data_IF_403856908982
#
_entry.id   IF_403856908982
#
_cell.length_a   1.000
_cell.length_b   1.000
_cell.length_c   1.000
_cell.angle_alpha   90.00
_cell.angle_beta   90.00
_cell.angle_gamma   90.00
#
_symmetry.space_group_name_H-M   'P 1'
#
loop_
_entity.id
_entity.type
_entity.pdbx_description
1 polymer ?
#
# COMPACT_ATOMS: atom_id res chain seq x y z
N UNK A 1 -4.81 45.25 -47.01
CA UNK A 1 -6.25 45.10 -46.81
C UNK A 1 -6.18 44.10 -45.42
N UNK A 2 -6.28 44.27 -44.60
CA UNK A 2 -6.15 43.95 -43.05
C UNK A 2 -7.59 43.78 -42.25
N UNK A 3 -7.35 42.22 -42.72
CA UNK A 3 -8.94 41.95 -42.13
C UNK A 3 -8.65 41.57 -40.21
N UNK A 4 -9.40 42.54 -39.47
CA UNK A 4 -9.26 42.24 -37.93
C UNK A 4 -9.87 40.83 -38.08
N UNK A 5 -9.56 39.95 -37.19
CA UNK A 5 -10.04 38.77 -36.64
C UNK A 5 -10.46 39.44 -35.29
N UNK A 6 -11.86 38.58 -35.01
CA UNK A 6 -12.59 39.50 -33.86
C UNK A 6 -12.17 39.02 -32.74
N UNK A 7 -11.86 39.17 -31.37
CA UNK A 7 -11.75 38.76 -30.41
C UNK A 7 -13.19 37.97 -29.36
N UNK A 8 -13.97 37.59 -30.31
CA UNK A 8 -15.22 36.86 -30.28
C UNK A 8 -14.68 35.69 -30.96
N UNK A 9 -14.61 35.30 -31.61
CA UNK A 9 -14.01 34.33 -32.46
C UNK A 9 -13.07 33.19 -31.64
N UNK A 10 -12.01 34.07 -31.04
CA UNK A 10 -10.74 33.18 -29.87
C UNK A 10 -11.48 33.11 -28.90
N UNK A 11 -12.41 33.93 -27.90
CA UNK A 11 -12.81 33.34 -26.95
C UNK A 11 -13.66 31.96 -26.48
N UNK A 12 -14.45 31.35 -27.75
CA UNK A 12 -15.22 30.48 -28.50
C UNK A 12 -15.01 29.55 -28.48
N UNK A 13 -13.43 29.52 -29.67
CA UNK A 13 -12.43 28.19 -29.85
C UNK A 13 -11.45 27.74 -28.43
N UNK A 14 -11.56 28.99 -27.44
CA UNK A 14 -10.73 28.24 -26.87
C UNK A 14 -11.49 27.49 -25.81
N UNK A 15 -12.90 28.23 -25.18
CA UNK A 15 -13.88 27.80 -24.41
C UNK A 15 -14.37 25.87 -24.81
N UNK A 16 -14.63 25.77 -26.13
CA UNK A 16 -15.06 24.80 -26.56
C UNK A 16 -13.19 23.84 -26.78
N UNK A 17 -12.06 23.68 -26.63
CA UNK A 17 -11.09 23.09 -26.63
C UNK A 17 -10.82 23.02 -24.77
N UNK A 18 -11.31 23.58 -23.97
CA UNK A 18 -11.38 23.14 -22.66
C UNK A 18 -12.26 22.44 -22.11
N UNK A 19 -13.65 22.72 -22.82
CA UNK A 19 -14.32 21.75 -22.61
C UNK A 19 -14.32 20.29 -23.12
N UNK A 20 -13.49 20.05 -24.37
CA UNK A 20 -12.84 18.60 -25.22
C UNK A 20 -12.17 18.16 -23.93
N UNK A 21 -11.27 19.09 -23.28
CA UNK A 21 -10.39 18.33 -22.88
C UNK A 21 -10.85 18.29 -21.47
N UNK A 22 -11.80 18.54 -20.43
CA UNK A 22 -12.55 18.46 -19.21
C UNK A 22 -13.12 17.09 -19.31
N UNK A 23 -13.82 16.74 -20.90
CA UNK A 23 -14.96 15.31 -21.11
C UNK A 23 -13.58 14.71 -21.10
N UNK A 24 -12.34 14.33 -21.95
CA UNK A 24 -11.50 13.78 -22.04
C UNK A 24 -10.87 13.37 -20.99
N UNK A 25 -10.18 14.00 -19.80
CA UNK A 25 -10.02 13.69 -18.85
C UNK A 25 -10.84 12.94 -17.90
N UNK A 26 -12.40 13.53 -17.63
CA UNK A 26 -13.16 12.80 -16.69
C UNK A 26 -13.70 11.13 -17.73
N UNK A 27 -13.27 11.09 -19.12
CA UNK A 27 -13.83 9.72 -19.66
C UNK A 27 -12.61 8.73 -19.02
N UNK A 28 -11.53 8.95 -18.65
CA UNK A 28 -10.28 8.08 -18.31
C UNK A 28 -10.44 8.05 -16.90
N UNK A 29 -11.21 8.88 -15.96
CA UNK A 29 -10.99 8.62 -14.43
C UNK A 29 -12.34 8.03 -13.77
N UNK A 30 -13.09 7.38 -14.70
CA UNK A 30 -14.70 6.77 -14.56
C UNK A 30 -14.36 5.30 -15.07
N UNK A 31 -13.46 4.61 -15.42
CA UNK A 31 -13.30 3.23 -15.20
C UNK A 31 -13.26 3.03 -13.90
N UNK A 32 -15.02 2.13 -13.47
CA UNK A 32 -15.08 1.40 -12.14
C UNK A 32 -13.56 0.25 -12.31
N UNK A 33 -12.39 0.45 -11.91
CA UNK A 33 -11.90 -0.93 -11.65
C UNK A 33 -12.91 -1.89 -11.02
N UNK A 34 -13.39 -2.83 -11.59
CA UNK A 34 -13.63 -3.59 -10.70
C UNK A 34 -12.38 -3.88 -9.86
N UNK A 35 -12.67 -4.05 -8.71
CA UNK A 35 -11.46 -4.17 -7.68
C UNK A 35 -10.53 -5.29 -8.26
N UNK A 36 -9.14 -5.24 -8.42
CA UNK A 36 -8.43 -5.91 -8.91
C UNK A 36 -8.33 -7.25 -7.69
N UNK A 37 -8.24 -8.86 -8.84
CA UNK A 37 -8.87 -9.76 -7.30
C UNK A 37 -7.69 -10.03 -6.39
N UNK A 38 -7.63 -9.87 -5.05
CA UNK A 38 -6.76 -9.24 -4.52
C UNK A 38 -5.93 -10.69 -4.63
N UNK A 39 -4.56 -10.59 -5.28
CA UNK A 39 -3.68 -11.26 -5.55
C UNK A 39 -3.03 -12.24 -4.13
N UNK A 40 -3.01 -11.52 -3.12
CA UNK A 40 -2.57 -12.24 -1.99
C UNK A 40 -3.62 -13.44 -1.50
N UNK A 41 -4.72 -13.36 -2.06
CA UNK A 41 -5.69 -14.81 -1.74
C UNK A 41 -5.49 -15.69 -3.03
N UNK A 42 -4.52 -15.65 -3.73
CA UNK A 42 -4.04 -16.57 -5.31
C UNK A 42 -3.67 -17.90 -4.43
N UNK A 43 -4.42 -18.52 -4.86
CA UNK A 43 -4.09 -20.30 -4.71
C UNK A 43 -3.57 -21.02 -5.86
N UNK A 44 -3.14 -21.80 -6.11
CA UNK A 44 -2.91 -22.66 -7.29
C UNK A 44 -4.03 -23.37 -7.36
N UNK A 45 -4.45 -24.21 -5.97
CA UNK A 45 -6.16 -25.39 -6.27
C UNK A 45 -7.47 -23.90 -6.73
N UNK A 46 -7.31 -22.29 -6.91
CA UNK A 46 -8.47 -21.83 -7.31
C UNK A 46 -9.20 -22.42 -8.41
N UNK A 47 -10.36 -22.42 -8.13
CA UNK A 47 -11.13 -23.53 -9.03
C UNK A 47 -11.02 -22.66 -10.66
N UNK A 48 -10.65 -20.95 -10.68
CA UNK A 48 -11.09 -20.46 -11.94
C UNK A 48 -9.68 -20.73 -12.66
N UNK A 49 -8.74 -21.58 -12.23
CA UNK A 49 -7.59 -21.57 -13.06
C UNK A 49 -6.56 -22.81 -12.31
N UNK A 50 -7.29 -23.33 -11.29
CA UNK A 50 -6.72 -24.98 -11.34
C UNK A 50 -6.86 -25.97 -12.53
N UNK A 51 -8.08 -25.85 -13.02
CA UNK A 51 -7.79 -26.77 -13.95
C UNK A 51 -6.84 -26.50 -15.56
N UNK A 52 -6.35 -25.34 -15.29
CA UNK A 52 -5.47 -25.10 -16.49
C UNK A 52 -3.96 -26.01 -17.06
N UNK A 53 -4.06 -26.52 -18.26
CA UNK A 53 -3.18 -27.21 -18.42
C UNK A 53 -1.77 -26.33 -18.45
N UNK A 54 -0.71 -27.19 -18.05
CA UNK A 54 0.62 -26.87 -17.66
C UNK A 54 1.50 -28.65 -18.13
N UNK A 55 1.61 -28.50 -19.61
CA UNK A 55 2.50 -29.79 -20.19
C UNK A 55 1.37 -30.89 -19.98
N UNK A 56 1.63 -31.88 -19.30
CA UNK A 56 0.93 -33.26 -18.87
C UNK A 56 0.15 -33.39 -17.13
N UNK A 57 0.38 -32.00 -16.90
CA UNK A 57 -0.13 -31.94 -15.28
C UNK A 57 -1.22 -30.12 -15.85
N UNK A 58 -1.34 -29.84 -14.48
CA UNK A 58 -2.61 -28.98 -14.32
C UNK A 58 -2.11 -27.62 -13.00
N UNK A 59 -2.81 -26.42 -13.53
CA UNK A 59 -2.13 -25.37 -12.16
C UNK A 59 -2.18 -25.67 -10.75
N UNK A 60 -3.68 -26.34 -10.68
CA UNK A 60 -3.68 -27.03 -9.48
C UNK A 60 -2.99 -28.00 -8.80
N UNK A 61 -2.15 -28.55 -9.73
CA UNK A 61 -1.43 -30.01 -9.18
C UNK A 61 0.01 -29.86 -8.94
N UNK A 62 0.43 -28.59 -10.19
CA UNK A 62 2.05 -28.07 -9.84
C UNK A 62 2.63 -26.91 -10.09
N UNK A 63 1.26 -25.56 -10.36
CA UNK A 63 1.40 -24.26 -10.65
C UNK A 63 1.98 -23.36 -9.44
N UNK A 64 2.51 -24.38 -8.30
CA UNK A 64 2.73 -23.12 -7.31
C UNK A 64 3.93 -21.88 -8.13
N UNK A 65 4.87 -22.25 -8.77
CA UNK A 65 6.14 -21.52 -9.42
C UNK A 65 5.37 -20.29 -10.48
N UNK A 66 4.33 -20.76 -11.29
CA UNK A 66 3.65 -20.05 -12.14
C UNK A 66 2.54 -18.81 -11.50
N UNK A 67 1.99 -19.21 -10.30
CA UNK A 67 1.01 -18.64 -9.23
C UNK A 67 2.20 -17.64 -8.34
N UNK A 68 3.32 -18.19 -7.82
CA UNK A 68 3.94 -17.11 -7.61
C UNK A 68 4.26 -15.94 -8.80
N UNK A 69 4.78 -16.26 -10.18
CA UNK A 69 5.18 -15.40 -10.36
C UNK A 69 4.22 -14.71 -11.06
N UNK A 70 3.07 -15.08 -10.63
CA UNK A 70 1.42 -14.17 -11.24
C UNK A 70 1.52 -13.31 -9.97
N UNK A 71 1.70 -13.78 -9.23
CA UNK A 71 1.75 -12.99 -7.74
C UNK A 71 2.48 -11.55 -7.90
N UNK A 72 3.76 -11.83 -8.18
CA UNK A 72 5.00 -11.38 -8.44
C UNK A 72 4.94 -9.90 -9.43
N UNK A 73 4.40 -10.36 -10.55
CA UNK A 73 3.76 -9.69 -11.28
C UNK A 73 2.72 -8.75 -11.14
N UNK A 74 1.50 -8.84 -10.52
CA UNK A 74 1.02 -8.17 -9.58
C UNK A 74 1.66 -7.22 -9.04
N UNK A 75 1.87 -7.57 -7.51
CA UNK A 75 2.79 -6.75 -6.55
C UNK A 75 3.60 -5.89 -7.16
N UNK A 76 4.52 -5.82 -8.45
CA UNK A 76 5.67 -5.41 -8.92
C UNK A 76 4.85 -4.32 -9.95
N UNK A 77 3.75 -4.48 -10.41
CA UNK A 77 2.80 -3.57 -11.29
C UNK A 77 3.73 -3.24 -12.67
N UNK A 78 4.05 -5.08 -12.88
CA UNK A 78 4.86 -5.30 -14.47
C UNK A 78 3.52 -5.58 -15.34
N UNK A 79 1.94 -5.45 -14.84
CA UNK A 79 1.20 -5.59 -16.40
C UNK A 79 0.99 -4.23 -16.82
N UNK A 80 1.44 -4.15 -17.38
CA UNK A 80 1.27 -2.77 -18.29
C UNK A 80 0.27 -3.13 -20.06
N UNK A 81 0.18 -1.93 -20.57
CA UNK A 81 -0.33 -2.10 -21.74
C UNK A 81 0.53 -2.93 -23.14
N UNK A 82 1.34 -3.29 -23.01
CA UNK A 82 2.28 -4.21 -23.70
C UNK A 82 2.35 -5.24 -23.13
N UNK A 83 2.43 -5.90 -21.60
CA UNK A 83 1.90 -6.99 -21.36
C UNK A 83 0.41 -7.84 -21.39
N UNK A 84 -0.25 -6.49 -21.59
CA UNK A 84 -1.79 -6.74 -21.91
C UNK A 84 -2.17 -7.33 -22.74
N UNK A 85 -1.56 -6.37 -23.77
CA UNK A 85 -1.20 -7.31 -25.24
C UNK A 85 -0.66 -8.44 -25.92
N UNK A 86 0.32 -8.51 -24.76
CA UNK A 86 1.01 -10.01 -25.13
C UNK A 86 0.17 -11.23 -24.49
N UNK A 87 -0.63 -11.05 -23.26
CA UNK A 87 -1.30 -12.10 -22.48
C UNK A 87 -2.66 -11.77 -23.03
N UNK A 88 -3.04 -11.10 -23.90
CA UNK A 88 -4.45 -11.27 -24.82
C UNK A 88 -5.45 -10.30 -23.99
N UNK A 89 -5.53 -9.92 -22.99
CA UNK A 89 -6.25 -9.28 -22.01
C UNK A 89 -6.46 -7.90 -22.19
N UNK A 90 -7.65 -7.10 -21.80
CA UNK A 90 -8.20 -5.58 -21.80
C UNK A 90 -7.70 -4.97 -20.79
N UNK A 91 -7.44 -5.98 -19.60
CA UNK A 91 -7.30 -5.28 -18.34
C UNK A 91 -6.56 -5.73 -17.36
N UNK A 92 -5.35 -5.02 -16.47
CA UNK A 92 -5.30 -5.99 -15.38
C UNK A 92 -5.76 -6.56 -14.61
N UNK A 93 -7.10 -6.27 -14.07
CA UNK A 93 -7.96 -7.54 -13.79
C UNK A 93 -8.48 -8.57 -13.93
N UNK A 94 -8.38 -8.74 -15.88
CA UNK A 94 -8.23 -9.73 -15.84
C UNK A 94 -7.10 -10.95 -15.89
N UNK A 95 -6.12 -10.52 -15.60
CA UNK A 95 -4.82 -10.97 -15.15
C UNK A 95 -4.65 -11.84 -13.92
N UNK A 96 -4.48 -12.95 -13.78
CA UNK A 96 -4.45 -14.35 -12.90
C UNK A 96 -3.35 -15.50 -13.49
N UNK A 97 -3.12 -16.55 -12.56
CA UNK A 97 -2.29 -17.67 -12.43
C UNK A 97 -2.76 -18.33 -14.01
N UNK A 98 -3.88 -18.60 -14.32
CA UNK A 98 -4.36 -19.24 -15.22
C UNK A 98 -3.74 -18.83 -16.73
N UNK A 99 -4.03 -17.11 -16.70
CA UNK A 99 -3.87 -16.28 -17.72
C UNK A 99 -2.37 -16.33 -18.42
N UNK A 100 -1.40 -16.30 -17.36
CA UNK A 100 -0.02 -16.30 -17.69
C UNK A 100 0.40 -17.69 -17.70
N UNK A 101 -0.26 -18.83 -17.22
CA UNK A 101 0.09 -20.30 -17.32
C UNK A 101 -0.28 -20.19 -19.11
N UNK A 102 -1.87 -20.04 -19.59
CA UNK A 102 -1.78 -20.24 -21.28
C UNK A 102 -0.91 -19.23 -21.93
N UNK A 103 -0.40 -18.36 -21.46
CA UNK A 103 0.61 -17.74 -21.79
C UNK A 103 2.41 -18.43 -22.01
N UNK A 104 2.55 -18.99 -21.24
CA UNK A 104 3.61 -19.59 -21.27
C UNK A 104 3.32 -20.92 -22.09
N UNK A 105 2.10 -21.87 -21.87
CA UNK A 105 1.81 -22.63 -22.96
C UNK A 105 2.30 -22.16 -24.47
N UNK A 106 1.30 -21.60 -24.58
CA UNK A 106 1.74 -20.68 -26.23
C UNK A 106 2.85 -20.21 -26.28
N UNK A 107 3.43 -20.20 -25.07
CA UNK A 107 5.60 -19.56 -26.23
C UNK A 107 6.10 -20.61 -25.56
N UNK A 108 5.54 -22.00 -25.54
CA UNK A 108 6.18 -23.04 -25.52
C UNK A 108 7.25 -23.35 -23.66
N UNK A 109 6.79 -22.67 -22.77
CA UNK A 109 7.51 -22.26 -21.90
C UNK A 109 7.23 -23.36 -20.60
N UNK A 110 6.78 -24.31 -21.01
CA UNK A 110 6.18 -25.44 -19.74
C UNK A 110 7.17 -26.64 -20.83
N UNK A 111 7.74 -27.57 -20.05
CA UNK A 111 8.46 -29.19 -20.12
C UNK A 111 7.27 -29.82 -20.24
N UNK A 112 7.28 -31.24 -20.90
CA UNK A 112 6.31 -32.10 -20.71
C UNK A 112 5.91 -32.12 -19.41
N UNK A 113 6.37 -32.07 -18.39
CA UNK A 113 6.23 -32.39 -16.85
C UNK A 113 5.32 -31.00 -16.35
N UNK A 114 5.46 -30.15 -16.90
CA UNK A 114 4.57 -28.84 -16.23
C UNK A 114 5.74 -27.91 -15.29
N UNK A 115 7.18 -28.13 -15.21
CA UNK A 115 8.33 -27.35 -14.60
C UNK A 115 8.32 -26.31 -16.19
N UNK A 116 9.00 -25.13 -15.70
CA UNK A 116 9.47 -24.13 -16.85
C UNK A 116 10.50 -24.74 -17.57
N UNK A 117 10.31 -24.46 -18.87
CA UNK A 117 11.57 -24.64 -19.82
C UNK A 117 12.50 -23.84 -19.97
N UNK A 118 12.05 -22.76 -19.79
CA UNK A 118 13.26 -21.65 -20.18
C UNK A 118 13.05 -20.40 -19.14
N UNK A 119 13.87 -19.63 -18.26
CA UNK A 119 14.02 -18.20 -16.96
C UNK A 119 13.72 -17.57 -18.34
N UNK A 120 13.73 -17.15 -19.44
CA UNK A 120 13.76 -15.64 -20.22
C UNK A 120 12.38 -15.68 -20.70
N UNK A 121 11.43 -16.84 -20.76
CA UNK A 121 9.81 -16.47 -20.99
C UNK A 121 9.17 -15.43 -20.15
N UNK A 122 9.12 -15.20 -19.23
CA UNK A 122 8.54 -14.23 -18.27
C UNK A 122 8.91 -12.81 -19.11
N UNK A 123 10.04 -12.81 -19.25
CA UNK A 123 10.11 -11.00 -19.96
C UNK A 123 9.75 -10.98 -21.62
N UNK A 124 9.31 -12.53 -22.04
CA UNK A 124 8.84 -12.30 -23.33
C UNK A 124 7.64 -12.37 -23.29
N UNK A 125 6.91 -12.64 -22.63
CA UNK A 125 5.43 -12.36 -21.83
C UNK A 125 4.54 -11.18 -21.44
N UNK A 126 5.60 -10.38 -20.55
CA UNK A 126 5.56 -9.77 -19.63
C UNK A 126 7.09 -8.46 -19.56
N UNK A 127 7.33 -8.00 -20.44
CA UNK A 127 8.19 -7.39 -20.66
C UNK A 127 9.22 -6.37 -19.90
N UNK A 128 8.66 -6.20 -18.77
CA UNK A 128 8.50 -5.53 -17.59
C UNK A 128 9.30 -6.37 -16.37
N UNK A 129 9.24 -7.90 -16.96
CA UNK A 129 9.98 -8.41 -15.92
C UNK A 129 11.22 -9.20 -16.53
N UNK A 130 12.36 -8.86 -15.72
CA UNK A 130 13.52 -9.26 -16.02
C UNK A 130 14.02 -10.18 -14.99
N UNK A 131 14.68 -11.85 -15.05
CA UNK A 131 15.10 -13.09 -14.52
C UNK A 131 16.23 -12.49 -14.45
N UNK A 132 16.63 -12.43 -13.25
CA UNK A 132 18.27 -11.70 -12.71
C UNK A 132 19.33 -13.40 -13.06
N UNK A 133 18.65 -14.03 -11.80
CA UNK A 133 19.51 -15.56 -11.81
C UNK A 133 18.89 -16.17 -10.80
N UNK A 134 19.15 -17.54 -11.22
CA UNK A 134 18.81 -18.58 -10.06
C UNK A 134 20.14 -19.25 -9.28
N UNK A 135 19.71 -19.40 -7.61
CA UNK A 135 21.07 -19.87 -6.54
C UNK A 135 19.88 -20.03 -5.88
N UNK A 136 20.99 -20.52 -5.21
CA UNK A 136 20.85 -20.92 -3.54
C UNK A 136 20.82 -20.13 -2.08
N UNK A 137 19.97 -20.16 -1.48
CA UNK A 137 20.40 -19.54 0.05
C UNK A 137 21.86 -19.43 0.55
N UNK A 138 22.50 -19.05 0.98
CA UNK A 138 23.88 -19.36 1.44
C UNK A 138 23.74 -19.16 3.22
N UNK A 139 23.06 -18.63 3.71
CA UNK A 139 23.10 -18.60 4.63
C UNK A 139 22.01 -19.71 5.81
N UNK A 140 23.26 -20.30 6.94
CA UNK A 140 22.75 -21.54 7.25
C UNK A 140 21.95 -21.32 8.59
N UNK A 141 21.53 -20.26 9.06
CA UNK A 141 21.00 -19.67 10.37
C UNK A 141 19.78 -19.00 10.12
N UNK A 142 18.76 -19.08 10.68
CA UNK A 142 17.37 -18.43 10.51
C UNK A 142 17.80 -16.87 10.40
N UNK A 143 18.67 -16.19 11.36
CA UNK A 143 18.77 -14.73 11.14
C UNK A 143 19.47 -14.09 9.84
N UNK A 144 20.59 -15.10 9.79
CA UNK A 144 21.09 -15.49 7.86
C UNK A 144 20.59 -14.92 6.93
N UNK A 145 19.35 -16.06 6.91
CA UNK A 145 18.43 -16.01 6.07
C UNK A 145 17.62 -14.52 5.80
N UNK A 146 17.01 -14.53 6.80
CA UNK A 146 16.18 -13.43 7.41
C UNK A 146 17.16 -11.89 6.46
N UNK A 147 18.58 -11.99 7.04
CA UNK A 147 19.41 -10.39 6.33
C UNK A 147 19.81 -11.26 5.09
N UNK A 148 20.05 -12.22 4.50
CA UNK A 148 20.24 -12.04 2.94
C UNK A 148 18.62 -11.84 1.78
N UNK A 149 17.64 -12.45 2.67
CA UNK A 149 16.13 -12.55 1.57
C UNK A 149 16.29 -10.63 2.21
N UNK A 150 16.52 -10.26 3.36
CA UNK A 150 15.71 -8.65 3.01
C UNK A 150 17.06 -7.76 2.24
N UNK A 151 18.18 -8.17 2.41
CA UNK A 151 19.30 -7.60 1.12
C UNK A 151 18.51 -7.45 0.07
N UNK A 152 17.85 -8.43 -0.50
CA UNK A 152 17.85 -8.73 -2.21
C UNK A 152 16.61 -8.18 -2.14
N UNK A 153 15.65 -8.15 -1.28
CA UNK A 153 14.24 -7.16 -1.29
C UNK A 153 14.66 -5.24 -1.27
N UNK A 154 15.79 -4.99 -0.43
CA UNK A 154 16.33 -3.77 -0.70
C UNK A 154 16.61 -2.99 -1.88
N UNK A 155 17.27 -4.01 -2.29
CA UNK A 155 17.83 -3.96 -3.22
C UNK A 155 17.02 -3.93 -4.84
N UNK A 156 15.76 -3.50 -4.57
CA UNK A 156 14.65 -3.91 -5.53
C UNK A 156 14.74 -5.24 -6.47
N UNK A 157 14.94 -6.10 -5.39
CA UNK A 157 15.06 -7.41 -6.55
C UNK A 157 14.08 -8.38 -5.39
N UNK A 158 12.75 -9.16 -6.30
CA UNK A 158 11.91 -9.68 -6.09
C UNK A 158 12.45 -10.98 -5.86
N UNK A 159 11.56 -12.02 -4.80
CA UNK A 159 12.40 -13.10 -4.49
C UNK A 159 11.37 -14.48 -4.40
N UNK A 160 11.10 -15.79 -5.33
CA UNK A 160 10.57 -16.90 -5.54
C UNK A 160 11.61 -17.85 -4.82
N UNK A 161 10.68 -18.32 -3.48
CA UNK A 161 11.61 -19.23 -2.76
C UNK A 161 11.00 -20.74 -3.15
N UNK A 162 12.04 -21.26 -3.63
CA UNK A 162 11.68 -22.82 -3.22
C UNK A 162 11.71 -23.42 -1.59
N UNK A 163 10.27 -23.95 -0.78
CA UNK A 163 10.34 -23.88 0.15
C UNK A 163 10.17 -25.43 -0.05
N UNK A 164 10.93 -26.33 0.65
CA UNK A 164 11.13 -28.05 1.18
C UNK A 164 11.61 -29.17 -0.50
N UNK A 165 12.21 -28.00 -1.25
CA UNK A 165 12.56 -28.36 -1.78
C UNK A 165 11.67 -29.02 -3.73
N UNK A 166 10.38 -28.59 -3.49
CA UNK A 166 9.23 -28.69 -4.47
C UNK A 166 8.34 -27.80 -4.48
N UNK A 167 8.50 -27.03 -3.58
CA UNK A 167 7.22 -25.97 -3.54
C UNK A 167 7.94 -24.68 -3.44
N UNK A 168 6.91 -23.91 -4.56
CA UNK A 168 7.61 -22.58 -4.59
C UNK A 168 6.16 -21.26 -3.89
N UNK A 169 7.22 -20.40 -3.51
CA UNK A 169 6.45 -19.05 -2.73
C UNK A 169 7.03 -17.71 -3.01
N UNK A 170 6.06 -16.93 -3.09
CA UNK A 170 6.85 -15.22 -3.56
C UNK A 170 7.04 -14.73 -1.65
N UNK A 171 7.65 -14.48 -1.98
CA UNK A 171 8.44 -13.45 -0.79
C UNK A 171 7.85 -12.02 -0.87
N UNK A 172 7.61 -11.40 -0.27
CA UNK A 172 6.94 -10.76 0.15
C UNK A 172 7.22 -9.53 0.68
N UNK A 173 7.79 -9.56 1.84
CA UNK A 173 8.09 -8.91 2.69
C UNK A 173 9.48 -9.04 4.15
N UNK A 174 10.19 -8.33 4.64
CA UNK A 174 10.92 -8.36 5.55
C UNK A 174 10.68 -7.44 7.18
N UNK A 175 10.11 -7.74 7.88
CA UNK A 175 9.73 -7.33 9.30
C UNK A 175 10.24 -7.49 10.64
N UNK A 176 11.61 -6.63 11.17
CA UNK A 176 12.34 -7.81 12.20
C UNK A 176 13.01 -8.33 11.63
N UNK A 177 12.58 -9.89 12.52
CA UNK A 177 13.20 -11.32 12.58
C UNK A 177 12.00 -11.86 11.66
N UNK A 178 10.83 -11.58 10.97
CA UNK A 178 10.05 -12.13 10.33
C UNK A 178 10.20 -11.92 8.90
N UNK A 179 9.99 -12.99 8.06
CA UNK A 179 10.00 -13.02 6.64
C UNK A 179 8.13 -13.28 6.12
N UNK A 180 7.80 -12.51 5.69
CA UNK A 180 6.50 -12.71 5.33
C UNK A 180 6.18 -13.33 3.70
N UNK A 181 5.68 -13.88 3.37
CA UNK A 181 4.99 -14.44 1.89
C UNK A 181 3.95 -14.80 1.50
N UNK A 182 3.33 -14.65 -0.01
CA UNK A 182 2.85 -15.15 -0.07
C UNK A 182 2.57 -16.66 -1.07
N UNK A 183 1.91 -18.01 -0.40
CA UNK A 183 2.08 -19.32 0.15
C UNK A 183 1.00 -19.49 -1.33
N UNK A 184 1.01 -20.23 -2.56
CA UNK A 184 -0.21 -20.70 -3.39
C UNK A 184 -0.82 -21.67 -3.28
N UNK A 185 0.11 -22.45 -2.05
CA UNK A 185 -0.29 -23.55 -1.61
C UNK A 185 -1.24 -23.34 0.40
N UNK A 186 -1.08 -22.16 0.45
CA UNK A 186 -1.79 -21.88 1.94
C UNK A 186 -1.99 -21.08 2.02
N UNK A 187 -2.56 -20.39 3.12
CA UNK A 187 -3.01 -18.72 3.94
C UNK A 187 -1.97 -18.38 4.81
N UNK A 188 -1.27 -19.31 5.06
CA UNK A 188 -0.03 -18.76 5.74
C UNK A 188 1.11 -17.75 5.43
N UNK A 189 1.21 -16.98 5.71
CA UNK A 189 2.17 -15.76 5.80
C UNK A 189 3.47 -15.52 6.21
N UNK A 190 3.55 -15.98 7.52
CA UNK A 190 4.78 -16.40 8.02
C UNK A 190 5.83 -17.16 7.33
N UNK A 191 7.10 -17.28 6.57
CA UNK A 191 7.70 -18.21 6.00
C UNK A 191 7.98 -19.04 7.29
N UNK A 192 8.78 -18.80 8.46
CA UNK A 192 9.30 -19.76 9.57
C UNK A 192 8.71 -20.00 10.35
N UNK A 193 7.23 -19.68 10.55
CA UNK A 193 6.07 -20.62 11.33
C UNK A 193 5.63 -21.57 10.60
N UNK A 194 5.82 -21.79 8.77
CA UNK A 194 5.31 -22.88 8.12
C UNK A 194 6.35 -23.94 7.78
N UNK A 195 7.45 -22.80 6.85
CA UNK A 195 8.99 -23.85 6.58
C UNK A 195 9.87 -23.47 6.94
N UNK A 196 10.70 -24.54 6.83
CA UNK A 196 12.27 -24.86 7.80
C UNK A 196 12.90 -24.21 6.71
N UNK A 197 13.42 -22.82 6.25
CA UNK A 197 14.11 -22.78 5.87
C UNK A 197 15.56 -22.44 6.12
N UNK A 198 16.83 -22.69 4.95
CA UNK A 198 18.40 -22.22 5.45
C UNK A 198 19.05 -22.53 4.23
N UNK A 199 20.15 -22.13 3.84
CA UNK A 199 20.96 -22.21 3.24
C UNK A 199 21.19 -23.78 2.47
N UNK A 200 21.05 -23.14 1.13
CA UNK A 200 20.80 -24.66 -0.16
C UNK A 200 19.34 -24.70 0.01
N UNK A 201 18.09 -23.85 -0.05
CA UNK A 201 17.01 -23.60 -0.84
C UNK A 201 17.65 -22.66 -1.91
N UNK A 202 16.70 -23.41 -3.24
CA UNK A 202 16.94 -22.40 -4.23
C UNK A 202 15.99 -21.35 -4.27
N UNK A 203 16.16 -20.29 -4.64
CA UNK A 203 15.60 -19.14 -5.42
C UNK A 203 15.50 -18.74 -6.53
N UNK A 204 14.89 -17.97 -7.39
CA UNK A 204 14.53 -17.41 -8.27
C UNK A 204 14.64 -15.61 -7.83
N UNK A 205 15.54 -14.71 -8.35
CA UNK A 205 15.86 -13.65 -7.97
C UNK A 205 15.19 -12.70 -9.91
N UNK A 206 14.54 -11.75 -9.50
CA UNK A 206 13.57 -10.75 -10.86
C UNK A 206 13.63 -9.27 -10.28
N UNK A 207 13.79 -8.72 -11.27
CA UNK A 207 13.23 -7.20 -11.27
C UNK A 207 11.69 -7.30 -11.67
N UNK A 208 10.94 -6.11 -11.20
CA UNK A 208 9.86 -5.45 -12.06
C UNK A 208 9.79 -4.26 -12.31
N UNK A 209 8.23 -4.01 -12.70
CA UNK A 209 8.55 -2.32 -12.72
C UNK A 209 8.51 -1.44 -11.32
N UNK A 210 8.32 -1.64 -10.56
CA UNK A 210 8.61 -1.58 -8.72
C UNK A 210 9.03 -2.67 -7.98
N UNK A 211 9.89 -2.26 -6.96
CA UNK A 211 10.61 -2.79 -6.03
C UNK A 211 9.51 -3.52 -5.00
N UNK A 212 10.44 -4.21 -4.25
CA UNK A 212 9.12 -5.13 -3.33
C UNK A 212 8.77 -4.25 -2.24
N UNK A 213 8.05 -4.55 -1.76
CA UNK A 213 6.77 -3.49 -1.02
C UNK A 213 6.51 -4.37 -0.18
N UNK A 214 6.30 -4.44 1.01
CA UNK A 214 5.28 -5.13 2.38
C UNK A 214 4.01 -4.32 2.99
N UNK A 215 3.18 -4.46 2.35
CA UNK A 215 2.00 -3.49 2.75
C UNK A 215 1.59 -5.26 3.76
N UNK A 216 2.00 -4.48 5.39
CA UNK A 216 0.91 -5.11 6.68
C UNK A 216 -0.33 -5.48 6.19
N UNK A 217 -0.73 -6.66 6.27
CA UNK A 217 -2.28 -7.25 6.15
C UNK A 217 -2.97 -6.16 7.74
N UNK A 218 -3.99 -6.07 7.51
CA UNK A 218 -4.99 -5.07 7.72
C UNK A 218 -4.63 -5.87 9.50
N UNK A 219 -4.20 -5.41 10.99
CA UNK A 219 -4.46 -6.24 12.39
C UNK A 219 -6.12 -6.06 12.43
N UNK A 220 -6.77 -7.27 12.17
CA UNK A 220 -7.84 -7.57 12.89
C UNK A 220 -8.07 -7.71 14.07
N UNK A 221 -8.02 -6.83 15.04
CA UNK A 221 -8.46 -6.78 16.29
C UNK A 221 -10.29 -7.32 16.90
N UNK A 222 -10.18 -8.39 17.44
CA UNK A 222 -11.08 -9.04 17.65
C UNK A 222 -11.66 -8.54 19.29
N UNK A 223 -12.55 -7.50 19.26
CA UNK A 223 -12.76 -6.82 21.00
C UNK A 223 -14.17 -7.88 21.49
N UNK A 224 -14.08 -8.96 22.08
CA UNK A 224 -15.07 -9.36 22.49
C UNK A 224 -15.51 -8.86 23.40
N UNK A 225 -16.85 -7.94 23.45
CA UNK A 225 -17.16 -7.32 24.70
C UNK A 225 -18.37 -8.00 25.46
N UNK A 226 -18.09 -8.77 26.42
CA UNK A 226 -19.20 -9.30 26.94
C UNK A 226 -20.46 -8.43 27.78
N UNK A 227 -21.70 -8.13 26.90
CA UNK A 227 -22.39 -7.48 27.48
C UNK A 227 -23.60 -7.94 27.94
N UNK A 228 -23.26 -8.47 29.75
CA UNK A 228 -24.48 -9.03 30.64
C UNK A 228 -25.87 -8.03 30.53
N UNK A 229 -26.61 -8.81 30.03
CA UNK A 229 -28.20 -8.21 30.05
C UNK A 229 -28.73 -8.56 31.10
N UNK A 230 -28.83 -8.11 31.94
CA UNK A 230 -29.60 -8.56 33.35
C UNK A 230 -31.20 -8.01 33.08
N UNK A 231 -32.03 -9.09 32.63
CA UNK A 231 -34.03 -8.77 32.38
C UNK A 231 -34.19 -8.81 34.24
N UNK A 232 -34.59 -7.74 34.56
CA UNK A 232 -35.13 -7.99 35.75
C UNK A 232 -37.13 -7.99 35.11
N UNK A 233 -37.35 -8.90 35.62
CA UNK A 233 -38.79 -9.31 35.64
C UNK A 233 -40.00 -9.14 37.09
N UNK A 234 -40.32 -7.55 36.80
CA UNK A 234 -40.89 -7.09 37.72
C UNK A 234 -42.40 -8.09 37.91
N UNK A 235 -42.72 -8.80 38.99
CA UNK A 235 -44.06 -9.51 38.96
C UNK A 235 -44.80 -8.88 39.90
N UNK A 236 -45.87 -8.07 39.03
CA UNK A 236 -47.05 -7.45 39.83
C UNK A 236 -47.81 -7.93 40.50
N UNK A 237 -47.43 -7.96 41.87
CA UNK A 237 -48.58 -8.46 42.64
C UNK A 237 -49.91 -8.08 42.87
N UNK A 238 -50.76 -8.68 42.19
CA UNK A 238 -51.93 -8.17 42.37
C UNK A 238 -52.66 -8.19 43.92
N UNK A 239 -52.99 -8.00 44.65
CA UNK A 239 -53.62 -8.16 45.51
C UNK A 239 -55.37 -7.75 45.98
N UNK A 240 -55.94 -8.99 45.76
CA UNK A 240 -57.24 -9.14 45.78
C UNK A 240 -57.91 -8.83 47.42
N UNK A 241 -58.05 -7.64 47.90
CA UNK A 241 -58.60 -7.77 49.03
C UNK A 241 -60.17 -8.38 49.13
N UNK A 242 -60.60 -9.26 49.39
CA UNK A 242 -61.96 -9.76 49.87
C UNK A 242 -63.02 -10.14 50.91
N UNK A 243 -63.48 -8.83 51.16
CA UNK A 243 -63.92 -8.30 52.37
C UNK A 243 -65.05 -9.59 52.70
N UNK A 244 -64.96 -10.53 53.70
CA UNK A 244 -66.23 -11.58 53.91
C UNK A 244 -66.49 -11.35 55.32
N UNK A 245 -67.54 -11.15 55.35
CA UNK A 245 -68.26 -11.07 57.19
C UNK A 245 -68.21 -12.35 57.83
N UNK A 246 -67.91 -12.51 58.79
CA UNK A 246 -68.39 -13.88 59.78
C UNK A 246 -68.28 -15.66 59.42
N UNK A 247 -67.13 -15.84 59.43
CA UNK A 247 -67.23 -17.47 59.72
C UNK A 247 -65.44 -18.11 59.24
N UNK A 248 -65.20 -19.13 61.14
CA UNK A 248 -63.60 -19.53 60.58
C UNK A 248 -63.12 -20.39 59.25
N UNK A 249 -62.31 -19.09 58.88
CA UNK A 249 -61.36 -19.65 57.31
C UNK A 249 -60.08 -19.63 57.69
N UNK A 250 -59.87 -21.20 57.51
CA UNK A 250 -58.20 -21.73 58.01
C UNK A 250 -57.48 -20.99 56.47
N UNK A 251 -56.36 -20.56 56.59
CA UNK A 251 -55.69 -19.72 56.03
C UNK A 251 -54.49 -20.29 55.22
N UNK A 252 -54.70 -21.07 54.37
CA UNK A 252 -53.57 -21.81 53.59
C UNK A 252 -52.61 -20.80 52.85
N UNK A 253 -51.34 -20.56 53.51
CA UNK A 253 -50.41 -19.97 52.52
C UNK A 253 -49.47 -20.95 51.80
N UNK A 254 -50.17 -20.19 50.23
CA UNK A 254 -49.07 -20.99 49.82
C UNK A 254 -48.00 -20.47 49.12
N UNK A 255 -46.49 -20.41 49.69
CA UNK A 255 -45.20 -19.81 48.69
C UNK A 255 -45.01 -20.32 47.54
N UNK A 256 -44.93 -19.38 46.86
CA UNK A 256 -44.72 -19.72 45.35
C UNK A 256 -42.98 -19.32 45.49
N UNK A 257 -42.26 -20.17 45.11
CA UNK A 257 -40.90 -19.86 44.88
C UNK A 257 -40.95 -19.75 43.71
N UNK A 258 -40.19 -18.59 43.26
CA UNK A 258 -40.18 -18.50 41.85
C UNK A 258 -38.63 -18.43 41.67
N UNK A 259 -38.16 -19.48 40.62
CA UNK A 259 -36.81 -19.29 40.30
C UNK A 259 -36.31 -18.74 38.90
N UNK A 260 -35.62 -17.68 39.18
CA UNK A 260 -34.57 -16.83 38.41
C UNK A 260 -34.03 -17.35 37.69
N UNK A 261 -34.33 -17.67 36.40
CA UNK A 261 -33.41 -18.07 35.28
C UNK A 261 -32.36 -16.77 35.12
N UNK A 262 -31.34 -16.54 34.76
CA UNK A 262 -30.69 -15.19 34.39
C UNK A 262 -30.27 -16.23 32.76
N UNK A 263 -30.40 -15.39 31.82
CA UNK A 263 -29.91 -15.70 30.36
C UNK A 263 -29.08 -14.66 30.13
N UNK A 264 -27.47 -15.18 29.91
CA UNK A 264 -26.56 -14.78 29.53
C UNK A 264 -26.69 -14.38 27.85
N UNK A 265 -26.77 -13.31 27.07
CA UNK A 265 -26.40 -13.50 26.29
C UNK A 265 -25.38 -12.74 25.83
N UNK A 266 -24.37 -13.54 25.28
CA UNK A 266 -23.35 -12.69 24.80
C UNK A 266 -23.27 -12.05 23.37
N UNK A 267 -22.86 -10.76 23.21
CA UNK A 267 -22.65 -10.20 22.15
C UNK A 267 -21.38 -10.05 21.82
N UNK A 268 -20.69 -10.98 20.29
CA UNK A 268 -20.20 -10.72 20.15
C UNK A 268 -19.57 -9.43 18.60
N UNK A 269 -19.16 -8.16 19.07
CA UNK A 269 -19.03 -7.08 18.09
C UNK A 269 -17.33 -7.23 17.72
N UNK A 270 -17.50 -7.73 16.59
CA UNK A 270 -16.21 -7.65 15.84
C UNK A 270 -15.96 -6.22 14.93
N UNK A 271 -14.70 -5.50 15.79
CA UNK A 271 -14.20 -4.35 15.40
C UNK A 271 -12.54 -4.60 14.35
N UNK A 272 -13.29 -4.47 13.13
CA UNK A 272 -12.05 -4.29 12.31
C UNK A 272 -11.50 -2.90 12.36
N UNK A 273 -9.74 -2.87 13.01
CA UNK A 273 -9.30 -1.66 12.79
C UNK A 273 -8.41 -1.73 12.09
N UNK A 274 -8.68 -1.21 10.92
CA UNK A 274 -7.64 -1.09 9.66
C UNK A 274 -6.29 -0.66 10.36
N UNK A 275 -5.63 -1.04 10.31
CA UNK A 275 -4.19 -0.16 10.67
C UNK A 275 -3.88 1.05 9.61
N UNK A 276 -3.77 2.37 9.41
CA UNK A 276 -3.61 3.50 8.48
C UNK A 276 -3.10 3.12 7.59
N UNK A 277 -3.42 2.59 6.14
CA UNK A 277 -2.54 2.56 5.38
C UNK A 277 -1.61 3.65 5.13
N UNK A 278 -0.70 3.77 5.21
CA UNK A 278 0.29 4.78 4.59
C UNK A 278 0.32 4.91 3.28
N UNK A 279 0.27 5.96 2.98
CA UNK A 279 0.20 6.40 1.18
C UNK A 279 2.08 7.18 0.76
N UNK A 280 2.64 6.53 -0.65
CA UNK A 280 3.02 8.16 -0.91
C UNK A 280 3.14 9.33 -1.21
N UNK A 281 3.95 9.96 -0.76
CA UNK A 281 3.62 11.34 -0.76
C UNK A 281 4.61 12.31 0.13
N UNK A 282 3.83 13.69 0.32
CA UNK A 282 4.73 14.61 1.35
C UNK A 282 4.41 14.07 2.92
N UNK A 283 5.32 13.92 3.52
CA UNK A 283 5.05 13.69 4.88
C UNK A 283 6.05 14.90 5.69
N UNK A 284 5.04 15.59 7.08
CA UNK A 284 5.82 16.25 7.32
C UNK A 284 6.20 15.95 9.17
N UNK A 285 7.16 16.26 9.74
CA UNK A 285 7.24 15.67 11.35
C UNK A 285 6.71 17.16 11.91
N UNK A 286 5.93 16.88 12.70
CA UNK A 286 5.19 17.81 13.93
C UNK A 286 5.94 17.62 15.60
N UNK A 287 6.43 16.45 16.06
CA UNK A 287 7.30 16.22 16.90
C UNK A 287 7.98 17.61 17.68
N UNK A 288 7.98 17.46 18.97
CA UNK A 288 9.05 18.11 19.35
C UNK A 288 10.71 17.78 19.72
N UNK A 289 10.67 16.45 19.60
CA UNK A 289 12.21 15.77 19.30
C UNK A 289 12.39 16.14 18.24
N UNK A 290 12.93 14.25 17.64
CA UNK A 290 13.78 14.01 16.25
C UNK A 290 13.54 12.75 15.90
N UNK A 291 13.28 12.58 14.35
CA UNK A 291 12.77 11.10 14.00
C UNK A 291 14.39 10.99 12.67
N UNK A 292 14.72 10.22 12.87
CA UNK A 292 15.87 9.62 12.31
C UNK A 292 15.72 9.07 10.92
N UNK A 293 15.90 9.56 9.94
CA UNK A 293 15.94 8.66 8.66
C UNK A 293 17.19 7.71 8.35
N UNK A 294 17.27 6.59 8.12
CA UNK A 294 18.01 5.60 8.29
C UNK A 294 18.26 5.23 7.25
N UNK A 295 19.58 4.52 6.67
CA UNK A 295 19.80 3.66 5.55
C UNK A 295 19.12 1.79 5.17
N UNK A 296 18.73 1.46 6.84
CA UNK A 296 18.02 0.60 6.61
C UNK A 296 16.64 0.39 7.49
N UNK A 297 15.72 -0.03 7.23
CA UNK A 297 14.30 -0.29 7.76
C UNK A 297 14.41 -0.36 9.00
N UNK A 298 13.13 0.02 10.31
CA UNK A 298 13.22 -0.84 11.20
C UNK A 298 14.60 0.62 12.64
N UNK A 299 14.82 1.44 11.87
CA UNK A 299 15.32 2.86 12.79
C UNK A 299 16.95 2.10 12.27
N UNK A 300 17.41 1.05 11.72
CA UNK A 300 18.75 0.55 11.76
C UNK A 300 19.42 1.17 10.73
N UNK A 301 21.28 0.65 10.52
CA UNK A 301 22.15 1.34 10.13
C UNK A 301 22.20 2.63 10.25
N UNK A 302 23.21 2.94 9.13
CA UNK A 302 23.47 4.51 9.24
C UNK A 302 22.22 5.82 9.56
N UNK A 303 22.55 6.69 10.59
CA UNK A 303 21.80 8.11 10.56
C UNK A 303 21.96 8.34 9.30
N UNK A 304 21.27 8.62 7.89
CA UNK A 304 21.33 9.93 6.82
C UNK A 304 21.49 11.37 7.16
N UNK A 305 20.01 11.38 7.91
CA UNK A 305 19.58 12.50 8.46
C UNK A 305 18.92 12.46 9.91
N UNK A 306 18.79 13.63 10.65
CA UNK A 306 17.64 13.40 11.54
C UNK A 306 16.14 14.70 11.23
N UNK A 307 15.56 14.53 10.75
CA UNK A 307 14.00 15.23 10.95
C UNK A 307 13.90 16.12 12.42
N UNK A 308 13.56 17.82 11.80
CA UNK A 308 13.41 18.31 13.20
C UNK A 308 12.10 18.54 12.94
N UNK A 309 11.04 19.31 13.86
CA UNK A 309 9.67 19.97 13.26
C UNK A 309 9.75 20.50 12.34
N UNK A 310 8.54 20.48 11.60
CA UNK A 310 8.69 21.54 10.21
C UNK A 310 9.48 20.75 9.28
N UNK A 311 10.11 19.83 9.35
CA UNK A 311 10.66 19.10 8.19
C UNK A 311 9.54 17.57 7.39
N UNK A 312 9.93 17.98 6.21
CA UNK A 312 8.85 17.54 5.41
C UNK A 312 10.02 16.83 4.55
N UNK A 313 9.76 15.33 4.48
CA UNK A 313 10.21 14.40 3.25
C UNK A 313 9.02 14.24 2.07
N UNK A 314 9.44 13.80 1.23
CA UNK A 314 8.76 12.77 0.12
C UNK A 314 9.28 11.53 0.13
N UNK A 315 8.53 10.81 0.17
CA UNK A 315 7.92 9.22 0.38
C UNK A 315 7.50 8.99 -0.61
N UNK A 316 8.78 7.80 -1.55
CA UNK A 316 8.22 7.28 -2.72
C UNK A 316 7.86 6.20 -2.54
N UNK A 317 8.30 5.48 -1.48
CA UNK A 317 7.74 3.94 -1.73
C UNK A 317 7.55 3.53 0.23
N UNK A 318 6.09 2.85 0.03
CA UNK A 318 5.70 2.64 1.32
C UNK A 318 6.29 1.44 2.11
N UNK A 319 6.86 0.62 3.23
CA UNK A 319 7.28 -0.18 3.52
C UNK A 319 6.67 -0.83 5.14
N UNK A 320 5.53 -1.16 5.21
CA UNK A 320 4.70 -1.31 6.66
C UNK A 320 5.01 0.54 7.16
N UNK A 321 5.10 0.33 8.15
CA UNK A 321 5.41 1.83 8.87
C UNK A 321 6.28 2.49 8.39
N UNK A 322 6.98 2.34 7.78
CA UNK A 322 8.40 3.17 7.14
C UNK A 322 8.41 3.71 5.68
N UNK A 323 8.79 5.00 5.61
CA UNK A 323 8.68 5.68 4.25
C UNK A 323 9.70 5.13 3.70
N UNK A 324 10.05 4.75 2.20
CA UNK A 324 11.28 5.30 2.07
C UNK A 324 11.51 6.53 1.13
N UNK A 325 12.45 7.85 1.28
CA UNK A 325 12.78 8.48 0.90
C UNK A 325 14.39 8.72 0.18
N UNK A 326 14.27 9.62 -0.81
CA UNK A 326 15.54 9.94 -1.76
C UNK A 326 16.48 10.74 -0.97
N UNK A 327 17.91 10.21 -0.65
CA UNK A 327 18.80 11.70 -0.38
C UNK A 327 19.65 11.37 -1.72
N UNK A 328 19.72 11.94 -2.47
CA UNK A 328 20.66 12.49 -3.57
C UNK A 328 20.74 10.88 -4.21
N UNK A 329 20.04 9.82 -4.48
CA UNK A 329 20.12 8.96 -5.29
C UNK A 329 20.62 7.83 -3.82
N UNK A 330 20.70 8.41 -2.46
CA UNK A 330 21.00 7.37 -1.67
C UNK A 330 19.38 7.07 -1.27
N UNK A 331 19.02 5.77 -0.49
CA UNK A 331 17.96 5.16 -0.04
C UNK A 331 17.75 5.35 1.45
N UNK A 332 16.86 6.41 2.01
CA UNK A 332 16.36 6.56 3.46
C UNK A 332 15.37 6.00 3.52
N UNK A 333 15.31 5.70 5.14
CA UNK A 333 13.76 5.09 5.54
C UNK A 333 13.77 5.69 7.16
N UNK A 334 12.33 6.28 7.18
CA UNK A 334 11.78 7.08 7.98
C UNK A 334 10.66 6.35 8.69
N UNK A 335 10.09 6.15 9.61
CA UNK A 335 9.29 5.70 10.41
C UNK A 335 7.72 6.40 10.19
N UNK A 336 6.83 6.63 9.81
CA UNK A 336 5.44 7.15 9.32
C UNK A 336 4.87 7.13 10.68
N UNK A 337 4.65 6.22 11.32
CA UNK A 337 3.98 6.53 12.94
C UNK A 337 4.37 8.10 13.15
N UNK A 338 5.40 8.49 13.24
CA UNK A 338 5.64 9.81 13.87
C UNK A 338 5.72 11.05 12.77
N UNK A 339 4.85 10.72 11.56
CA UNK A 339 4.89 11.82 10.42
C UNK A 339 3.45 12.07 10.50
N UNK A 340 3.25 13.16 9.78
CA UNK A 340 1.67 13.46 9.22
C UNK A 340 1.60 13.48 7.67
N UNK A 341 1.09 12.76 7.04
CA UNK A 341 0.83 12.99 5.47
C UNK A 341 0.11 14.74 4.97
N UNK A 342 1.18 14.89 4.24
CA UNK A 342 0.68 16.45 3.87
C UNK A 342 -0.28 16.00 3.21
N UNK A 343 -1.82 17.04 3.09
CA UNK A 343 -2.69 16.96 2.30
C UNK A 343 -2.91 18.18 1.64
N UNK A 344 -2.11 18.58 0.70
CA UNK A 344 -1.70 20.13 -0.09
C UNK A 344 -1.96 19.46 -1.55
N UNK A 345 -3.57 20.26 -1.72
CA UNK A 345 -4.29 19.61 -3.11
C UNK A 345 -4.51 20.78 -3.29
N UNK A 346 -4.37 21.73 -3.23
CA UNK A 346 -4.31 23.33 -3.95
C UNK A 346 -3.14 23.63 -4.50
N UNK A 347 -3.00 24.13 -5.79
CA UNK A 347 -2.30 24.45 -6.61
C UNK A 347 -2.35 26.07 -6.78
N UNK A 348 -0.64 26.61 -6.07
CA UNK A 348 -0.39 27.71 -5.38
C UNK A 348 0.07 28.82 -6.71
N UNK A 349 -0.30 29.70 -6.53
CA UNK A 349 0.02 30.66 -7.74
C UNK A 349 1.44 31.09 -7.81
N UNK A 350 2.23 31.63 -8.70
CA UNK A 350 3.32 31.79 -8.44
C UNK A 350 3.45 32.65 -7.50
N UNK A 351 4.66 32.91 -6.70
CA UNK A 351 4.73 34.13 -5.83
C UNK A 351 4.31 33.85 -4.59
N UNK A 352 2.64 32.87 -4.47
CA UNK A 352 1.73 32.85 -3.42
C UNK A 352 2.56 31.53 -2.31
N UNK A 353 3.16 31.59 -2.07
CA UNK A 353 3.67 31.06 -1.11
C UNK A 353 2.66 29.96 0.19
N UNK A 354 2.45 31.27 0.85
CA UNK A 354 1.00 30.83 1.86
C UNK A 354 -0.26 30.40 1.33
N UNK A 355 -0.79 30.40 0.11
CA UNK A 355 -1.58 30.29 -0.72
C UNK A 355 -3.17 31.29 0.30
N UNK A 356 -2.50 32.49 0.26
CA UNK A 356 -3.65 33.46 0.82
C UNK A 356 -4.28 34.29 -0.17
N UNK A 357 -3.80 33.79 -1.41
CA UNK A 357 -4.36 34.21 -2.75
C UNK A 357 -3.81 35.73 -3.13
N UNK A 358 -2.86 35.65 -2.46
CA UNK A 358 -1.74 36.96 -2.68
C UNK A 358 -0.64 37.07 -3.01
N UNK A 359 0.19 37.28 -3.95
CA UNK A 359 1.73 37.48 -4.22
C UNK A 359 2.24 38.71 -3.17
N UNK A 360 2.68 38.75 -1.86
CA UNK A 360 3.07 39.79 -1.24
C UNK A 360 4.46 39.43 -0.19
N UNK A 361 4.58 40.49 0.60
CA UNK A 361 5.59 40.71 1.37
C UNK A 361 5.51 39.54 2.44
N UNK A 362 4.67 38.62 2.98
CA UNK A 362 4.74 37.50 3.79
C UNK A 362 5.18 35.96 2.93
N UNK A 363 5.10 36.27 1.56
CA UNK A 363 5.41 35.15 0.83
C UNK A 363 7.24 35.24 0.53
N UNK A 364 7.20 36.56 0.56
CA UNK A 364 8.92 37.11 0.55
C UNK A 364 9.72 37.04 1.58
N UNK A 365 8.89 36.97 2.59
CA UNK A 365 9.52 36.77 4.06
C UNK A 365 9.58 35.31 3.81
N UNK A 366 8.79 33.91 3.95
CA UNK A 366 8.68 32.77 3.56
C UNK A 366 9.86 32.35 2.57
N UNK A 367 10.00 32.80 1.48
CA UNK A 367 10.86 32.21 0.48
C UNK A 367 12.52 32.92 1.25
N UNK A 368 12.61 33.77 1.62
CA UNK A 368 13.95 34.03 2.40
C UNK A 368 14.54 33.23 3.86
N UNK A 369 13.37 32.87 4.62
CA UNK A 369 13.39 31.87 5.34
C UNK A 369 13.57 30.37 4.99
N UNK A 370 13.25 30.05 3.56
CA UNK A 370 13.47 28.56 2.93
C UNK A 370 15.01 28.92 2.53
N UNK A 371 15.55 30.01 2.00
CA UNK A 371 17.08 30.36 1.70
C UNK A 371 17.49 29.58 2.70
N UNK A 372 17.73 30.71 3.55
CA UNK A 372 18.27 30.61 5.18
C UNK A 372 18.31 29.02 5.58
N UNK A 373 16.99 28.43 5.63
CA UNK A 373 17.19 27.00 6.34
C UNK A 373 17.44 26.05 5.05
N UNK A 374 16.86 25.98 3.79
CA UNK A 374 17.80 24.97 2.77
C UNK A 374 19.15 24.87 2.58
N UNK A 375 20.23 25.85 3.12
CA UNK A 375 21.40 25.54 2.74
C UNK A 375 22.36 24.81 4.26
N UNK A 376 21.59 24.53 5.02
CA UNK A 376 21.78 23.81 6.01
C UNK A 376 21.27 22.52 6.32
N UNK A 377 20.09 22.10 5.16
CA UNK A 377 19.14 20.90 5.42
C UNK A 377 20.18 20.35 4.53
N UNK A 378 19.82 18.67 5.03
CA UNK A 378 19.81 17.32 4.71
C UNK A 378 19.65 17.12 2.95
N UNK A 379 19.86 16.96 2.25
CA UNK A 379 19.34 16.52 0.91
C UNK A 379 18.11 15.69 0.56
N UNK A 380 16.98 15.47 0.05
CA UNK A 380 16.05 15.20 0.44
C UNK A 380 15.16 15.18 1.58
N UNK A 381 15.51 16.48 2.03
CA UNK A 381 14.82 16.86 3.58
C UNK A 381 14.00 18.53 2.98
N UNK A 382 12.74 19.06 3.07
CA UNK A 382 12.67 20.25 3.32
C UNK A 382 12.05 20.92 4.46
N UNK A 383 11.58 22.29 4.05
CA UNK A 383 10.72 23.23 4.88
C UNK A 383 9.53 23.45 4.17
N UNK A 384 9.88 23.04 2.98
CA UNK A 384 8.29 23.73 1.85
C UNK A 384 7.57 22.32 1.33
N UNK A 385 6.53 22.80 1.10
CA UNK A 385 6.10 20.84 0.28
C UNK A 385 6.11 21.35 -1.32
N UNK A 386 5.70 20.70 -1.95
CA UNK A 386 5.82 20.67 -3.54
C UNK A 386 4.91 21.61 -3.88
N UNK A 387 4.09 22.55 -3.28
CA UNK A 387 3.42 23.43 -4.29
C UNK A 387 3.98 24.69 -3.55
N UNK A 388 4.13 25.09 -2.30
CA UNK A 388 4.76 25.91 -1.71
C UNK A 388 6.56 26.23 -2.46
N UNK A 389 7.03 24.94 -3.08
CA UNK A 389 8.40 24.86 -3.78
C UNK A 389 8.27 25.69 -5.25
N UNK A 390 6.80 25.00 -5.67
CA UNK A 390 6.24 25.34 -7.37
C UNK A 390 6.29 26.88 -7.24
N UNK A 391 5.63 27.67 -5.93
CA UNK A 391 5.36 28.98 -5.89
C UNK A 391 6.29 29.79 -5.72
N UNK A 392 7.56 29.38 -4.82
CA UNK A 392 9.01 29.94 -4.38
C UNK A 392 9.94 29.95 -5.57
N UNK A 393 9.76 29.54 -6.78
CA UNK A 393 10.40 29.32 -7.95
C UNK A 393 9.86 30.24 -8.86
N UNK A 394 9.97 31.57 -8.34
CA UNK A 394 8.99 32.63 -8.96
C UNK A 394 9.55 32.91 -10.34
N UNK A 395 10.86 32.79 -10.58
CA UNK A 395 11.61 33.09 -12.18
C UNK A 395 11.10 31.55 -13.14
N UNK A 396 10.67 30.53 -13.10
CA UNK A 396 10.15 29.18 -13.53
C UNK A 396 11.25 28.22 -14.11
N UNK A 397 12.30 28.68 -13.32
CA UNK A 397 13.96 27.69 -13.74
C UNK A 397 13.90 26.45 -13.21
N UNK A 398 13.39 26.00 -11.95
CA UNK A 398 13.43 25.09 -11.52
C UNK A 398 14.39 24.98 -10.25
N UNK A 399 14.99 26.16 -9.96
CA UNK A 399 15.93 26.06 -8.61
C UNK A 399 15.68 27.20 -8.00
N UNK A 400 14.84 27.31 -6.70
CA UNK A 400 14.86 28.29 -5.65
C UNK A 400 16.00 28.77 -5.05
N UNK A 401 16.59 30.02 -5.46
CA UNK A 401 17.49 30.84 -4.99
C UNK A 401 17.61 32.20 -5.03
N UNK A 402 18.33 33.28 -5.16
CA UNK A 402 18.48 34.71 -4.80
C UNK A 402 17.65 35.25 -5.87
N UNK A 403 17.62 34.38 -6.97
CA UNK A 403 17.02 34.96 -8.41
C UNK A 403 15.62 35.20 -8.10
N UNK A 404 14.92 34.06 -7.92
CA UNK A 404 13.46 34.08 -7.06
C UNK A 404 13.07 35.35 -6.35
N UNK A 405 14.00 35.52 -5.73
CA UNK A 405 14.13 36.85 -4.40
C UNK A 405 13.86 37.90 -5.73
N UNK A 406 14.56 38.27 -6.38
CA UNK A 406 14.15 39.49 -7.86
C UNK A 406 13.24 38.70 -8.50
N UNK A 407 13.02 38.14 -8.93
CA UNK A 407 11.48 37.83 -9.97
C UNK A 407 10.70 38.19 -8.82
N UNK A 408 10.58 37.76 -7.72
CA UNK A 408 9.47 37.85 -6.77
C UNK A 408 9.28 39.58 -6.46
N UNK A 409 10.09 40.21 -6.22
CA UNK A 409 10.61 41.92 -6.12
C UNK A 409 9.84 42.26 -7.56
N UNK A 410 10.19 41.92 -8.40
CA UNK A 410 9.23 42.34 -9.96
C UNK A 410 8.21 41.79 -9.76
N UNK A 411 6.96 40.89 -9.25
CA UNK A 411 6.07 40.30 -9.30
C UNK A 411 5.23 41.44 -8.31
N UNK A 412 5.93 41.20 -6.95
CA UNK A 412 4.74 42.13 -6.21
C UNK A 412 4.49 43.98 -6.46
N UNK A 413 5.79 44.49 -7.12
CA UNK A 413 6.28 45.43 -7.52
C UNK A 413 5.54 45.68 -8.96
N UNK A 414 4.39 44.79 -9.75
CA UNK A 414 4.22 45.35 -10.75
C UNK A 414 2.36 45.29 -10.95
#
# INVERSE_FOLDING_TARGET
MHTKISKGAVSTFLAVLMNVVSLTGNLFYNQNSAAADDYHSWTQMDSRWGSVPMGNTTVAKSGCLITSLSIMAMHSQSIDSAALSKLGISSTSQFNPGVLANAYTANNGFTSGGAIASWGTIGRIIPNITFIKDANLSSTTQSGVVSELKQMLDSGTHVILNVNGYHWVYIEGVVGSKVYMIDPGSSETDLFAKYGVSGGNEYWALKGSKAPYYTSPAVTTTTTTKTTTTTVKTTATTTRTTTTTAKTTTTTTTTTTTKTTTTTTVTTTTTTTTAPAYETGEYIYNGDDSVKVCSLTGGNGIVLASMQKGHIVEVISVYGSEGLVDFGGNNGWVELSKLTLVEDNTEHAAGDINNDGMADKYDLALLNEYLCLSSSMPEGISVFTANERKAADANGDGIIDKNDVLAFIMLICS
#
